data_IF_509348345019
#
_entry.id   IF_509348345019
#
_cell.length_a   1.000
_cell.length_b   1.000
_cell.length_c   1.000
_cell.angle_alpha   90.00
_cell.angle_beta   90.00
_cell.angle_gamma   90.00
#
_symmetry.space_group_name_H-M   'P 1'
#
loop_
_entity.id
_entity.type
_entity.pdbx_description
1 polymer ?
#
# COMPACT_ATOMS: atom_id res chain seq x y z
N UNK A 1 -44.35 -1.64 37.35
CA UNK A 1 -44.08 -0.19 36.75
C UNK A 1 -43.08 0.11 36.05
N UNK A 2 -43.61 -0.17 34.38
CA UNK A 2 -42.33 0.26 33.90
C UNK A 2 -41.52 1.56 33.99
N UNK A 3 -40.00 1.18 34.39
CA UNK A 3 -39.07 2.30 34.45
C UNK A 3 -38.85 2.71 33.60
N UNK A 4 -39.02 4.11 33.67
CA UNK A 4 -39.05 5.80 32.24
C UNK A 4 -37.75 5.76 32.43
N UNK A 5 -36.77 5.22 31.47
CA UNK A 5 -35.47 5.51 30.60
C UNK A 5 -35.41 7.27 31.08
N UNK A 6 -34.55 7.90 31.52
CA UNK A 6 -34.09 9.19 31.77
C UNK A 6 -34.07 10.14 30.27
N UNK A 7 -34.90 10.96 30.78
CA UNK A 7 -34.72 11.75 29.12
C UNK A 7 -33.22 12.58 28.95
N UNK A 8 -32.58 12.03 28.05
CA UNK A 8 -31.30 12.38 27.13
C UNK A 8 -31.21 14.11 27.07
N UNK A 9 -30.70 14.78 28.15
CA UNK A 9 -30.54 16.12 27.61
C UNK A 9 -29.64 16.70 27.01
N UNK A 10 -29.99 17.68 26.32
CA UNK A 10 -29.51 18.25 24.90
C UNK A 10 -27.99 18.46 25.45
N UNK A 11 -27.51 18.38 25.98
CA UNK A 11 -26.14 17.69 26.27
C UNK A 11 -25.39 16.72 26.00
N UNK A 12 -26.32 15.84 26.47
CA UNK A 12 -25.96 14.36 26.02
C UNK A 12 -26.23 13.92 24.69
N UNK A 13 -26.83 14.74 24.10
CA UNK A 13 -27.37 14.86 22.37
C UNK A 13 -26.17 15.32 21.66
N UNK A 14 -25.24 16.80 22.19
CA UNK A 14 -24.62 17.25 21.85
C UNK A 14 -23.16 16.92 21.75
N UNK A 15 -22.63 15.83 22.75
CA UNK A 15 -21.88 15.04 22.87
C UNK A 15 -21.92 13.70 22.54
N UNK A 16 -22.45 12.83 21.81
CA UNK A 16 -23.12 11.76 20.94
C UNK A 16 -22.34 12.22 19.79
N UNK A 17 -23.23 13.71 19.45
CA UNK A 17 -23.00 14.07 17.89
C UNK A 17 -21.33 14.26 17.88
N UNK A 18 -20.68 14.71 19.25
CA UNK A 18 -19.12 15.47 18.68
C UNK A 18 -18.64 14.54 18.65
N UNK A 19 -19.39 13.10 19.48
CA UNK A 19 -18.05 11.79 19.52
C UNK A 19 -18.28 11.02 18.40
N UNK A 20 -19.23 11.08 17.52
CA UNK A 20 -19.23 10.21 16.27
C UNK A 20 -18.52 10.88 15.26
N UNK A 21 -18.00 12.17 15.52
CA UNK A 21 -16.81 12.16 14.72
C UNK A 21 -15.32 11.72 15.23
N UNK A 22 -15.69 10.14 14.34
CA UNK A 22 -14.12 9.36 14.08
C UNK A 22 -13.90 10.05 12.83
N UNK A 23 -12.78 10.43 13.54
CA UNK A 23 -11.87 12.08 12.01
C UNK A 23 -10.68 11.06 11.65
N UNK A 24 -10.68 11.09 10.59
CA UNK A 24 -9.38 10.30 10.19
C UNK A 24 -8.67 11.70 10.15
N UNK A 25 -7.42 11.51 11.25
CA UNK A 25 -6.50 12.64 11.11
C UNK A 25 -6.33 13.56 9.75
N UNK A 26 -5.97 14.68 9.50
CA UNK A 26 -5.28 14.86 8.06
C UNK A 26 -3.99 14.50 7.83
N UNK A 27 -2.94 13.72 8.95
CA UNK A 27 -2.04 13.45 8.47
C UNK A 27 -2.57 11.98 7.63
N UNK A 28 -3.31 11.14 8.59
CA UNK A 28 -3.51 10.02 7.58
C UNK A 28 -4.59 10.07 6.73
N UNK A 29 -4.64 11.29 6.42
CA UNK A 29 -5.28 10.73 4.79
C UNK A 29 -4.30 11.71 3.92
N UNK A 30 -3.55 12.73 4.31
CA UNK A 30 -2.00 13.02 3.46
C UNK A 30 -1.17 11.76 3.30
N UNK A 31 -0.50 11.52 4.25
CA UNK A 31 -0.03 10.24 3.72
C UNK A 31 -0.61 9.00 3.01
N UNK A 32 -1.53 8.57 3.28
CA UNK A 32 -2.57 7.97 2.34
C UNK A 32 -2.78 7.98 0.93
N UNK A 33 -3.25 9.37 0.41
CA UNK A 33 -3.07 10.11 -0.80
C UNK A 33 -1.71 10.35 -1.67
N UNK A 34 -0.80 10.83 -0.21
CA UNK A 34 0.44 10.54 -1.12
C UNK A 34 0.98 9.11 -1.30
N UNK A 35 0.97 8.04 -0.69
CA UNK A 35 1.21 6.99 -0.78
C UNK A 35 0.44 6.32 -1.95
N UNK A 36 -0.75 6.69 -2.29
CA UNK A 36 -1.37 6.04 -3.50
C UNK A 36 -0.74 6.79 -4.77
N UNK A 37 -0.48 8.07 -4.89
CA UNK A 37 -0.08 8.36 -5.87
C UNK A 37 1.37 8.08 -6.21
N UNK A 38 1.74 8.05 -5.23
CA UNK A 38 3.56 7.28 -5.59
C UNK A 38 3.59 5.92 -6.10
N UNK A 39 2.68 5.24 -5.34
CA UNK A 39 2.14 3.76 -5.67
C UNK A 39 1.88 3.54 -7.48
N UNK A 40 0.74 4.72 -7.85
CA UNK A 40 0.66 4.62 -9.43
C UNK A 40 2.05 4.73 -10.11
N UNK A 41 2.90 5.97 -9.54
CA UNK A 41 3.96 6.27 -10.12
C UNK A 41 4.93 4.85 -10.15
N UNK A 42 5.02 4.02 -8.83
CA UNK A 42 5.66 2.77 -8.87
C UNK A 42 5.51 1.75 -10.15
N UNK A 43 3.57 1.58 -9.89
CA UNK A 43 3.31 0.71 -11.00
C UNK A 43 3.45 0.90 -12.63
N UNK A 44 3.26 2.20 -12.86
CA UNK A 44 3.61 3.07 -13.89
C UNK A 44 5.07 2.42 -14.63
N UNK A 45 5.77 3.44 -14.05
CA UNK A 45 7.39 3.14 -13.61
C UNK A 45 8.08 1.63 -13.83
N UNK A 46 7.23 1.30 -12.96
CA UNK A 46 7.72 -0.87 -13.07
C UNK A 46 7.33 -1.48 -14.52
N UNK A 47 6.10 -1.00 -14.76
CA UNK A 47 5.80 -1.73 -16.08
C UNK A 47 6.78 -1.09 -17.25
N UNK A 48 6.89 0.29 -17.18
CA UNK A 48 8.21 0.47 -18.50
C UNK A 48 9.40 -0.67 -18.06
N UNK A 49 9.68 -0.59 -16.88
CA UNK A 49 11.10 -1.19 -16.47
C UNK A 49 11.02 -2.79 -17.28
N UNK A 50 9.87 -3.46 -16.77
CA UNK A 50 9.39 -4.67 -17.28
C UNK A 50 9.59 -4.87 -18.98
N UNK A 51 9.00 -3.50 -19.74
CA UNK A 51 9.01 -3.99 -20.62
C UNK A 51 10.46 -3.56 -21.60
N UNK A 52 11.11 -2.58 -21.22
CA UNK A 52 12.64 -2.99 -21.49
C UNK A 52 13.45 -4.18 -21.46
N UNK A 53 12.66 -5.48 -20.77
CA UNK A 53 13.40 -6.47 -20.55
C UNK A 53 12.20 -7.51 -19.69
N UNK A 54 11.73 -7.76 -20.92
CA UNK A 54 10.18 -8.48 -20.48
C UNK A 54 10.83 -10.34 -20.18
N UNK A 55 12.20 -10.37 -19.70
CA UNK A 55 12.61 -11.74 -19.40
C UNK A 55 13.03 -11.96 -18.06
N UNK A 56 12.35 -12.79 -17.13
CA UNK A 56 12.81 -13.12 -15.73
C UNK A 56 13.55 -14.23 -15.44
N UNK A 57 15.13 -14.16 -15.01
CA UNK A 57 15.91 -15.10 -14.95
C UNK A 57 16.03 -15.45 -13.19
N UNK A 58 16.69 -16.34 -12.91
CA UNK A 58 16.79 -16.92 -11.56
C UNK A 58 18.58 -16.96 -11.74
N UNK A 59 19.51 -16.42 -10.67
CA UNK A 59 20.90 -16.32 -10.19
C UNK A 59 21.16 -15.14 -9.91
N UNK A 60 22.53 -14.53 -10.45
CA UNK A 60 23.09 -13.33 -10.20
C UNK A 60 22.87 -13.02 -12.08
N UNK A 61 23.48 -13.56 -13.06
CA UNK A 61 23.28 -12.92 -14.27
C UNK A 61 22.20 -13.35 -15.08
N UNK A 62 21.86 -12.90 -15.87
CA UNK A 62 20.91 -13.24 -17.04
C UNK A 62 20.93 -12.15 -17.82
N UNK A 63 20.96 -12.68 -19.47
CA UNK A 63 20.93 -12.00 -20.42
C UNK A 63 20.10 -12.95 -21.61
N UNK A 64 20.13 -12.04 -22.73
CA UNK A 64 19.36 -12.52 -23.91
C UNK A 64 20.34 -13.86 -24.75
N UNK A 65 19.56 -15.00 -24.36
CA UNK A 65 20.12 -16.15 -25.39
C UNK A 65 20.33 -17.21 -24.00
N UNK A 66 20.89 -16.79 -22.75
CA UNK A 66 20.89 -17.61 -21.02
C UNK A 66 19.30 -18.06 -20.93
N UNK A 67 19.15 -19.04 -20.75
CA UNK A 67 17.94 -19.92 -19.77
C UNK A 67 16.85 -19.07 -19.13
N UNK A 68 15.97 -18.53 -19.41
CA UNK A 68 14.92 -17.62 -18.35
C UNK A 68 13.99 -18.50 -17.69
N UNK A 69 13.84 -18.42 -16.60
CA UNK A 69 12.79 -18.95 -15.76
C UNK A 69 11.72 -18.44 -16.12
N UNK A 70 10.83 -17.23 -16.26
CA UNK A 70 9.59 -17.22 -16.84
C UNK A 70 9.99 -15.98 -18.50
N UNK A 71 9.43 -15.90 -19.70
CA UNK A 71 9.27 -15.18 -20.26
C UNK A 71 8.29 -14.86 -20.69
N UNK A 72 8.14 -13.24 -20.46
CA UNK A 72 6.56 -12.86 -20.83
C UNK A 72 6.68 -12.34 -22.13
N UNK A 73 5.28 -12.80 -23.11
CA UNK A 73 4.86 -12.55 -24.14
C UNK A 73 4.44 -11.27 -24.47
N UNK A 74 5.85 -9.95 -24.11
CA UNK A 74 5.15 -8.63 -23.64
C UNK A 74 6.29 -7.97 -24.94
N UNK A 75 5.56 -6.79 -25.56
CA UNK A 75 6.33 -6.29 -26.63
C UNK A 75 8.23 -5.70 -26.20
N UNK A 76 9.54 -5.89 -26.49
CA UNK A 76 10.39 -5.08 -26.00
C UNK A 76 10.41 -3.81 -26.37
N UNK A 77 10.83 -2.83 -25.04
CA UNK A 77 10.49 -1.77 -25.59
C UNK A 77 11.30 -0.80 -25.16
N UNK A 78 12.97 -0.33 -25.65
CA UNK A 78 14.30 0.01 -25.31
C UNK A 78 13.98 1.68 -24.68
N UNK A 79 13.17 2.07 -25.50
CA UNK A 79 12.81 3.58 -25.31
C UNK A 79 12.23 4.35 -23.63
N UNK A 80 11.60 3.05 -23.25
CA UNK A 80 11.07 3.56 -21.47
C UNK A 80 11.80 3.67 -20.76
N UNK A 81 14.11 2.83 -20.54
CA UNK A 81 14.38 2.69 -19.94
C UNK A 81 15.06 3.67 -18.87
N UNK A 82 14.93 4.69 -19.67
CA UNK A 82 15.86 5.75 -18.67
C UNK A 82 14.73 6.37 -17.41
N UNK A 83 13.63 6.91 -18.00
CA UNK A 83 12.78 7.96 -17.39
C UNK A 83 12.10 6.63 -15.60
N UNK A 84 11.77 5.74 -16.89
CA UNK A 84 11.01 4.65 -15.99
C UNK A 84 11.96 4.34 -14.43
N UNK A 85 13.36 3.97 -14.63
CA UNK A 85 14.02 4.11 -13.75
C UNK A 85 14.15 5.15 -12.79
N UNK A 86 14.65 6.40 -13.08
CA UNK A 86 14.54 7.55 -12.39
C UNK A 86 13.57 7.47 -11.52
N UNK A 87 12.44 7.17 -11.78
CA UNK A 87 10.68 7.66 -11.29
C UNK A 87 10.58 6.48 -10.31
N UNK A 88 10.64 5.14 -10.37
CA UNK A 88 10.68 4.37 -9.96
C UNK A 88 11.53 4.11 -8.82
N UNK A 89 12.86 4.93 -8.83
CA UNK A 89 13.69 4.60 -7.94
C UNK A 89 12.97 6.11 -6.98
N UNK A 90 13.12 6.99 -7.34
CA UNK A 90 12.36 8.21 -6.66
C UNK A 90 11.06 7.84 -5.67
N UNK A 91 10.14 7.46 -6.68
CA UNK A 91 8.86 7.22 -6.05
C UNK A 91 8.92 5.76 -4.81
N UNK A 92 9.74 4.93 -5.07
CA UNK A 92 10.46 4.19 -4.31
C UNK A 92 11.11 4.82 -2.97
N UNK A 93 11.85 5.51 -2.45
CA UNK A 93 11.85 6.22 -1.64
C UNK A 93 11.17 7.28 -1.18
N UNK A 94 10.38 7.62 -1.85
CA UNK A 94 9.49 8.61 -0.95
C UNK A 94 8.41 7.90 -0.25
N UNK A 95 7.85 6.77 -0.67
CA UNK A 95 7.56 5.51 -0.68
C UNK A 95 7.92 5.37 0.53
N UNK A 96 8.77 4.39 1.16
CA UNK A 96 9.65 3.80 2.08
C UNK A 96 10.01 4.95 3.08
N UNK A 97 9.96 6.37 3.09
CA UNK A 97 10.03 8.04 3.88
C UNK A 97 8.92 7.73 4.29
N UNK A 98 7.84 8.16 3.45
CA UNK A 98 6.09 8.02 4.09
C UNK A 98 6.08 7.17 4.58
N UNK A 99 6.27 5.42 4.49
CA UNK A 99 5.64 4.55 4.98
C UNK A 99 6.51 4.63 6.64
N UNK A 100 7.93 4.75 6.70
CA UNK A 100 8.70 4.92 8.10
C UNK A 100 8.06 5.72 8.93
N UNK A 101 7.12 7.18 8.34
CA UNK A 101 6.49 8.83 9.39
C UNK A 101 5.52 7.78 9.83
N UNK A 102 4.38 7.00 9.01
CA UNK A 102 3.52 6.29 8.73
C UNK A 102 4.04 5.39 10.38
N UNK A 103 4.25 4.57 10.47
CA UNK A 103 4.60 3.91 11.69
C UNK A 103 5.16 4.78 12.47
N UNK A 104 6.17 5.51 12.46
CA UNK A 104 6.68 6.23 14.07
C UNK A 104 5.71 6.46 14.50
N UNK A 105 4.74 7.61 13.54
CA UNK A 105 4.10 8.40 14.29
C UNK A 105 2.67 7.30 14.59
N UNK A 106 2.41 6.53 14.15
CA UNK A 106 1.46 5.43 14.64
C UNK A 106 1.65 4.71 16.25
N UNK A 107 2.85 3.90 16.18
CA UNK A 107 4.00 4.00 17.55
C UNK A 107 3.64 5.17 18.67
N UNK A 108 4.25 6.08 18.19
CA UNK A 108 4.57 7.68 19.21
C UNK A 108 2.72 7.76 19.80
N UNK A 109 2.12 7.69 18.87
CA UNK A 109 0.39 7.59 19.21
C UNK A 109 -0.13 6.48 20.25
N UNK A 110 0.24 5.78 20.36
CA UNK A 110 -0.29 3.97 21.13
C UNK A 110 -1.46 3.80 20.16
N UNK A 111 -1.83 4.27 18.98
CA UNK A 111 -3.29 4.31 18.39
C UNK A 111 -4.01 2.89 17.85
N UNK A 112 -2.74 1.83 17.93
CA UNK A 112 -2.86 0.84 17.50
C UNK A 112 -3.88 -0.37 18.65
N UNK A 113 -4.51 0.19 19.70
CA UNK A 113 -5.15 0.05 20.84
C UNK A 113 -6.85 -0.41 20.69
N UNK A 114 -7.49 0.18 19.89
CA UNK A 114 -9.13 0.34 19.77
C UNK A 114 -10.00 0.45 18.72
N UNK A 115 -9.70 -1.19 18.20
CA UNK A 115 -11.02 -1.84 16.98
C UNK A 115 -10.36 -2.76 16.77
N UNK A 116 -10.33 -3.62 17.53
CA UNK A 116 -10.16 -5.16 17.53
C UNK A 116 -11.42 -5.88 16.11
N UNK A 117 -12.59 -5.32 16.40
CA UNK A 117 -14.13 -5.99 16.03
C UNK A 117 -14.47 -5.27 14.13
N UNK A 118 -13.37 -5.01 13.64
CA UNK A 118 -13.96 -3.71 12.40
C UNK A 118 -13.73 -5.05 11.06
N UNK A 119 -12.82 -5.85 11.73
CA UNK A 119 -12.00 -6.92 10.08
C UNK A 119 -12.05 -8.66 10.64
N UNK A 120 -12.78 -9.11 9.02
CA UNK A 120 -12.93 -10.33 9.01
C UNK A 120 -11.22 -11.37 9.39
N UNK A 121 -11.14 -12.46 9.77
CA UNK A 121 -9.99 -13.19 10.00
C UNK A 121 -8.83 -13.01 8.86
N UNK A 122 -9.71 -13.58 7.77
CA UNK A 122 -8.94 -13.52 6.37
C UNK A 122 -8.37 -12.32 6.13
N UNK A 123 -8.89 -10.93 6.00
CA UNK A 123 -8.61 -9.94 5.99
C UNK A 123 -7.41 -9.13 6.95
N UNK A 124 -7.42 -10.01 8.13
CA UNK A 124 -6.28 -9.29 9.61
C UNK A 124 -5.06 -10.26 8.95
N UNK A 125 -5.04 -11.22 8.35
CA UNK A 125 -4.13 -12.04 8.08
C UNK A 125 -3.02 -11.48 6.44
N UNK A 126 -4.20 -11.18 5.88
CA UNK A 126 -3.68 -10.82 4.63
C UNK A 126 -2.97 -9.31 5.07
N UNK A 127 -3.85 -8.39 6.05
CA UNK A 127 -3.24 -7.18 5.91
C UNK A 127 -1.38 -7.15 6.73
N UNK A 128 -1.44 -8.79 7.77
CA UNK A 128 -0.12 -9.02 8.76
C UNK A 128 0.73 -8.99 7.38
N UNK A 129 0.27 -10.23 6.91
CA UNK A 129 1.01 -10.45 5.61
C UNK A 129 2.43 -9.58 4.64
N UNK A 130 0.99 -8.56 4.15
CA UNK A 130 0.93 -7.38 3.53
C UNK A 130 2.65 -6.63 4.43
N UNK A 131 2.45 -6.43 5.84
CA UNK A 131 3.04 -5.25 6.77
C UNK A 131 4.56 -6.31 7.22
N UNK A 132 4.10 -7.34 7.12
CA UNK A 132 5.51 -7.76 8.36
C UNK A 132 6.47 -8.81 7.25
N UNK A 133 5.57 -9.42 5.68
CA UNK A 133 6.27 -10.02 4.85
C UNK A 133 6.38 -9.51 3.41
N UNK A 134 5.13 -8.91 3.07
CA UNK A 134 5.58 -8.73 1.31
C UNK A 134 6.22 -7.27 1.21
N UNK A 135 6.07 -6.19 2.25
CA UNK A 135 6.32 -4.82 2.05
C UNK A 135 8.04 -5.14 2.34
N UNK A 136 8.68 -5.75 3.68
CA UNK A 136 9.89 -5.91 3.59
C UNK A 136 10.57 -6.23 2.73
N UNK A 137 10.39 -7.35 2.17
CA UNK A 137 10.40 -8.45 1.04
C UNK A 137 10.48 -7.36 -0.48
N UNK A 138 9.71 -6.35 -0.61
CA UNK A 138 9.63 -5.71 -1.46
C UNK A 138 10.77 -4.48 -1.50
N UNK A 139 10.72 -4.26 -0.14
CA UNK A 139 11.79 -3.34 0.38
C UNK A 139 13.28 -3.99 -0.14
N UNK A 140 13.44 -5.09 0.56
CA UNK A 140 14.99 -6.05 0.73
C UNK A 140 15.13 -5.82 -0.68
N UNK A 141 14.16 -6.42 -2.02
CA UNK A 141 14.78 -6.50 -3.58
C UNK A 141 14.92 -5.32 -3.99
N UNK A 142 14.44 -4.26 -3.86
CA UNK A 142 14.39 -2.63 -4.29
C UNK A 142 15.48 -2.40 -4.04
N UNK A 143 16.15 -2.55 -2.77
CA UNK A 143 17.58 -2.13 -2.51
C UNK A 143 18.65 -2.69 -3.24
N UNK A 144 18.36 -4.66 -3.00
CA UNK A 144 19.40 -5.51 -4.17
C UNK A 144 19.65 -5.14 -5.30
N UNK A 145 18.69 -4.34 -5.75
CA UNK A 145 18.74 -3.85 -7.24
C UNK A 145 19.58 -2.41 -7.30
N UNK A 146 19.27 -1.65 -6.41
CA UNK A 146 20.49 -0.56 -6.31
C UNK A 146 21.58 -0.73 -6.31
N UNK A 147 22.65 0.13 -7.25
CA UNK A 147 23.99 -0.17 -7.29
C UNK A 147 24.53 0.39 -6.03
N UNK A 148 23.97 1.68 -5.75
CA UNK A 148 24.66 2.19 -4.71
C UNK A 148 24.70 1.20 -3.09
N UNK A 149 23.77 0.27 -2.96
CA UNK A 149 23.68 -0.72 -1.77
C UNK A 149 23.90 -2.07 -2.16
N UNK A 150 23.81 -2.11 -3.19
CA UNK A 150 24.40 -3.64 -3.58
C UNK A 150 26.56 -3.52 -3.35
N UNK A 151 27.07 -2.39 -3.67
CA UNK A 151 28.00 -2.41 -3.70
C UNK A 151 28.62 -2.31 -1.94
N UNK A 152 27.36 -1.93 -1.20
CA UNK A 152 27.51 -1.49 -0.10
C UNK A 152 27.39 -3.18 1.15
N UNK A 153 26.00 -3.40 0.49
CA UNK A 153 25.57 -4.60 1.49
C UNK A 153 25.52 -5.75 0.38
N UNK A 154 26.43 -6.84 -0.13
CA UNK A 154 26.39 -8.23 -1.11
C UNK A 154 26.12 -9.07 -0.58
N UNK A 155 25.69 -8.91 1.20
CA UNK A 155 25.68 -10.30 1.93
C UNK A 155 23.85 -9.89 1.31
N UNK A 156 23.11 -9.12 1.44
CA UNK A 156 21.74 -8.37 0.90
C UNK A 156 21.33 -9.63 -0.32
N UNK A 157 22.29 -8.98 -1.54
CA UNK A 157 21.85 -9.89 -2.91
C UNK A 157 22.27 -11.27 -2.94
N UNK A 158 23.32 -11.57 -2.23
CA UNK A 158 23.95 -13.02 -1.86
C UNK A 158 22.43 -13.92 -1.37
N UNK A 159 21.66 -13.16 -0.51
CA UNK A 159 20.87 -13.85 0.24
C UNK A 159 19.43 -14.20 -0.62
N UNK A 160 19.22 -13.67 -1.12
CA UNK A 160 18.03 -13.53 -2.33
C UNK A 160 18.73 -14.32 -3.72
N UNK A 161 19.54 -14.82 -3.36
CA UNK A 161 20.21 -15.53 -5.00
C UNK A 161 20.70 -14.87 -5.80
N UNK A 162 20.99 -13.72 -5.84
CA UNK A 162 21.69 -12.86 -6.75
C UNK A 162 20.79 -11.63 -7.38
N UNK A 163 21.46 -10.56 -8.28
CA UNK A 163 20.74 -9.62 -8.87
C UNK A 163 19.66 -9.99 -10.25
N UNK A 164 19.52 -11.13 -10.62
CA UNK A 164 18.35 -11.60 -11.32
C UNK A 164 17.27 -11.96 -10.71
N UNK A 165 18.02 -12.95 -9.39
CA UNK A 165 16.95 -13.61 -8.40
C UNK A 165 16.21 -12.40 -7.74
N UNK A 166 16.73 -11.14 -7.53
CA UNK A 166 16.27 -9.68 -6.84
C UNK A 166 14.89 -9.81 -7.45
N UNK A 167 15.49 -9.20 -8.98
CA UNK A 167 14.65 -8.47 -10.05
C UNK A 167 12.97 -9.43 -9.94
N UNK A 168 13.14 -11.07 -10.01
CA UNK A 168 12.26 -11.95 -10.07
C UNK A 168 11.52 -12.11 -9.05
N UNK A 169 12.21 -12.23 -8.08
CA UNK A 169 11.17 -11.83 -6.92
C UNK A 169 10.63 -10.56 -6.41
N UNK A 170 11.38 -9.56 -6.80
CA UNK A 170 10.35 -8.00 -6.51
C UNK A 170 9.47 -7.79 -7.83
N UNK A 171 9.30 -8.88 -9.06
CA UNK A 171 8.45 -8.75 -9.99
C UNK A 171 6.65 -9.53 -9.47
N UNK A 172 7.63 -10.78 -8.56
CA UNK A 172 6.23 -11.65 -8.23
C UNK A 172 5.71 -10.81 -7.01
N UNK A 173 6.46 -10.35 -5.89
CA UNK A 173 5.89 -9.69 -4.88
C UNK A 173 5.05 -8.51 -5.39
N UNK A 174 5.68 -8.00 -6.35
CA UNK A 174 4.66 -6.82 -7.18
C UNK A 174 2.91 -7.21 -7.72
N UNK A 175 3.36 -8.35 -8.45
CA UNK A 175 2.09 -8.82 -8.60
C UNK A 175 1.29 -9.39 -7.43
N UNK A 176 1.38 -10.03 -6.44
CA UNK A 176 0.85 -10.09 -5.01
C UNK A 176 0.47 -8.69 -4.55
N UNK A 177 1.31 -8.25 -4.58
CA UNK A 177 0.81 -6.67 -4.35
C UNK A 177 -0.56 -5.64 -4.92
N UNK A 178 -0.41 -5.83 -5.94
CA UNK A 178 -0.98 -5.59 -7.46
C UNK A 178 -2.63 -6.15 -6.46
N UNK A 179 -2.86 -7.36 -6.70
CA UNK A 179 -3.58 -8.39 -6.63
C UNK A 179 -4.54 -8.11 -5.58
N UNK A 180 -3.66 -7.66 -4.22
CA UNK A 180 -4.24 -7.00 -3.11
C UNK A 180 -4.67 -5.88 -2.94
N UNK A 181 -4.08 -4.86 -3.58
CA UNK A 181 -4.37 -3.40 -3.73
C UNK A 181 -5.93 -3.28 -4.99
N UNK A 182 -6.44 -4.35 -6.10
CA UNK A 182 -7.34 -4.97 -6.78
C UNK A 182 -8.35 -5.48 -5.62
N UNK A 183 -8.27 -6.32 -5.22
CA UNK A 183 -9.27 -6.52 -3.85
C UNK A 183 -9.54 -5.75 -3.32
N UNK A 184 -8.71 -5.06 -2.50
CA UNK A 184 -8.99 -4.00 -1.80
C UNK A 184 -9.20 -2.88 -2.64
N UNK A 185 -8.88 -2.18 -3.04
CA UNK A 185 -10.37 -1.13 -4.24
C UNK A 185 -11.56 -2.07 -3.93
N UNK A 186 -11.81 -2.95 -5.02
CA UNK A 186 -12.83 -3.45 -5.16
C UNK A 186 -13.66 -3.88 -3.66
N UNK A 187 -13.55 -4.19 -2.64
CA UNK A 187 -13.96 -4.24 -1.16
C UNK A 187 -14.82 -2.45 -1.26
N UNK A 188 -13.49 -1.61 -1.16
CA UNK A 188 -14.46 -0.12 -0.81
C UNK A 188 -14.91 0.43 -1.54
N UNK A 189 -14.83 -0.20 -3.23
CA UNK A 189 -16.22 -0.29 -4.11
C UNK A 189 -17.53 -0.52 -3.72
N UNK A 190 -17.84 -2.09 -3.27
CA UNK A 190 -18.56 -2.93 -2.73
C UNK A 190 -18.94 -1.80 -1.77
N UNK A 191 -18.21 -1.42 -0.98
CA UNK A 191 -18.88 -1.22 0.36
C UNK A 191 -19.39 0.55 0.33
N UNK A 192 -19.44 0.95 -0.83
CA UNK A 192 -20.10 2.53 -1.01
C UNK A 192 -19.30 3.30 -1.34
N UNK A 193 -18.75 3.53 -2.13
CA UNK A 193 -16.91 4.05 -2.98
C UNK A 193 -17.60 5.54 -2.49
N UNK A 194 -18.38 6.35 -3.17
CA UNK A 194 -18.49 7.85 -2.80
C UNK A 194 -18.52 8.05 -1.58
N UNK A 195 -19.28 7.37 -0.73
CA UNK A 195 -19.15 7.65 0.85
C UNK A 195 -17.60 7.28 1.17
N UNK A 196 -17.10 6.36 1.07
CA UNK A 196 -15.79 6.19 1.88
C UNK A 196 -14.50 7.09 1.36
N UNK A 197 -15.09 7.17 0.18
CA UNK A 197 -13.74 8.64 -0.68
C UNK A 197 -13.88 10.13 -0.06
N UNK A 198 -15.32 10.62 0.01
CA UNK A 198 -15.59 11.34 0.71
C UNK A 198 -14.94 11.62 1.99
N UNK A 199 -15.40 10.67 2.96
CA UNK A 199 -14.45 10.34 4.44
C UNK A 199 -13.09 10.24 4.19
N UNK A 200 -12.47 10.24 3.07
CA UNK A 200 -10.61 10.46 2.95
C UNK A 200 -10.67 11.45 2.42
N UNK A 201 -11.24 12.72 1.65
CA UNK A 201 -11.10 13.88 1.32
C UNK A 201 -11.39 14.61 1.79
N UNK A 202 -12.86 14.70 2.72
CA UNK A 202 -13.38 16.15 3.65
C UNK A 202 -13.16 15.94 5.12
N UNK A 203 -13.23 14.98 5.62
CA UNK A 203 -13.03 15.47 7.27
C UNK A 203 -14.09 14.11 7.98
N UNK A 204 -15.34 14.70 6.92
CA UNK A 204 -16.41 14.30 7.42
C UNK A 204 -17.79 13.48 7.18
N UNK A 205 -17.82 12.03 7.89
CA UNK A 205 -18.60 11.37 7.26
C UNK A 205 -19.69 12.11 6.72
N UNK A 206 -20.72 11.57 5.83
CA UNK A 206 -21.56 12.00 5.66
C UNK A 206 -22.80 12.27 6.10
N UNK A 207 -23.25 13.10 6.34
CA UNK A 207 -24.98 13.41 6.72
C UNK A 207 -25.63 12.40 6.38
N UNK A 208 -25.96 10.86 7.23
CA UNK A 208 -27.05 10.61 6.86
C UNK A 208 -28.66 11.34 7.12
N UNK A 209 -28.97 11.19 6.14
CA UNK A 209 -30.32 12.38 5.99
C UNK A 209 -31.02 12.08 6.63
N UNK A 210 -31.60 12.11 8.07
CA UNK A 210 -32.54 11.64 8.82
C UNK A 210 -33.45 12.07 7.92
N UNK A 211 -34.50 11.75 7.21
CA UNK A 211 -36.02 11.50 6.48
C UNK A 211 -36.73 11.54 7.36
N UNK A 212 -36.74 13.19 7.93
CA UNK A 212 -38.22 13.23 9.36
C UNK A 212 -39.12 12.63 8.60
N UNK A 213 -39.80 11.29 9.35
CA UNK A 213 -40.75 10.97 9.39
C UNK A 213 -41.92 11.32 10.22
N UNK A 214 -42.58 12.34 9.31
CA UNK A 214 -43.85 13.05 9.48
C UNK A 214 -44.59 11.61 10.28
#
# INVERSE_FOLDING_TARGET
MPEIAPLRTPGDVISEVVDDAVRHSLLVRVTHWLNSFVFLALVVSGAAILLAHPRLYWGETGAFGSPAWIELPLPLNLYQTGWGRSLHFLAAWISVLNGSIYVLSGIASRRFSDDSRKYTMSQRWAYLAVVFVLFPLMIATGLAMSPAIAALLPGLVSSLGGHQSSRTIHFLVTDVLLLFVFGHVAMVYLSGFRSRIRGMILGRPGRMETKERL
#
